data_IF_013096667057
#
_entry.id   IF_013096667057
#
_cell.length_a   1.000
_cell.length_b   1.000
_cell.length_c   1.000
_cell.angle_alpha   90.00
_cell.angle_beta   90.00
_cell.angle_gamma   90.00
#
_symmetry.space_group_name_H-M   'P 1'
#
loop_
_entity.id
_entity.type
_entity.pdbx_description
1 polymer ?
#
# COMPACT_ATOMS: atom_id res chain seq x y z
N UNK A 1 -7.98 -9.86 -11.72
CA UNK A 1 -6.92 -8.46 -12.24
C UNK A 1 -6.34 -7.47 -11.55
N UNK A 2 -5.50 -7.41 -10.76
CA UNK A 2 -5.00 -6.05 -10.52
C UNK A 2 -5.68 -5.18 -10.58
N UNK A 3 -5.69 -3.90 -10.09
CA UNK A 3 -6.30 -2.41 -10.24
C UNK A 3 -5.53 -1.59 -11.03
N UNK A 4 -4.64 -1.85 -12.22
CA UNK A 4 -4.09 -0.72 -12.89
C UNK A 4 -4.47 0.75 -12.50
N UNK A 5 -3.54 1.68 -11.85
CA UNK A 5 -4.07 2.67 -11.74
C UNK A 5 -4.16 3.35 -12.89
N UNK A 6 -3.99 3.40 -14.13
CA UNK A 6 -3.91 3.94 -15.22
C UNK A 6 -5.71 3.57 -16.28
N UNK A 7 -6.61 2.80 -15.40
CA UNK A 7 -7.69 2.29 -15.90
C UNK A 7 -8.95 3.50 -16.12
N UNK A 8 -8.97 3.95 -14.50
CA UNK A 8 -9.98 4.18 -13.79
C UNK A 8 -10.24 6.06 -13.75
N UNK A 9 -9.01 6.85 -14.61
CA UNK A 9 -8.90 8.29 -14.26
C UNK A 9 -9.05 9.00 -13.02
N UNK A 10 -8.83 7.92 -11.91
CA UNK A 10 -8.45 8.05 -10.39
C UNK A 10 -7.41 8.21 -10.13
N UNK A 11 -7.06 9.25 -9.60
CA UNK A 11 -5.34 9.31 -8.95
C UNK A 11 -5.16 8.96 -7.17
N UNK A 12 -4.07 8.50 -6.78
CA UNK A 12 -4.01 8.20 -5.53
C UNK A 12 -3.80 9.68 -5.14
N UNK A 13 -4.19 10.34 -4.23
CA UNK A 13 -4.59 9.14 -3.01
C UNK A 13 -5.93 8.69 -2.51
N UNK A 14 -6.67 9.18 -3.46
CA UNK A 14 -8.15 8.71 -3.36
C UNK A 14 -8.38 7.52 -2.84
N UNK A 15 -9.07 7.62 -1.61
CA UNK A 15 -9.55 6.66 -0.53
C UNK A 15 -10.27 5.56 -1.59
N UNK A 16 -10.83 5.74 -2.08
CA UNK A 16 -11.68 5.03 -3.43
C UNK A 16 -11.29 3.50 -4.38
N UNK A 17 -10.00 3.97 -4.46
CA UNK A 17 -9.05 3.08 -5.22
C UNK A 17 -8.80 1.86 -4.66
N UNK A 18 -8.36 2.16 -3.04
CA UNK A 18 -8.62 1.10 -2.03
C UNK A 18 -9.46 0.00 -2.11
N UNK A 19 -10.84 1.06 -1.85
CA UNK A 19 -12.16 -0.02 -1.96
C UNK A 19 -12.42 -0.71 -3.37
N UNK A 20 -12.04 -0.12 -4.20
CA UNK A 20 -12.12 -0.55 -5.46
C UNK A 20 -11.30 -2.12 -5.46
N UNK A 21 -9.78 -1.85 -5.35
CA UNK A 21 -9.15 -2.95 -5.48
C UNK A 21 -9.75 -4.36 -4.20
N UNK A 22 -9.60 -3.99 -3.01
CA UNK A 22 -10.32 -4.88 -2.50
C UNK A 22 -11.46 -5.54 -2.78
N UNK A 23 -12.81 -4.82 -3.49
CA UNK A 23 -14.00 -5.19 -3.87
C UNK A 23 -13.59 -5.92 -4.76
N UNK A 24 -12.83 -5.67 -6.31
CA UNK A 24 -12.20 -6.56 -6.92
C UNK A 24 -11.20 -7.75 -6.76
N UNK A 25 -10.83 -7.94 -5.42
CA UNK A 25 -10.37 -9.13 -5.22
C UNK A 25 -11.37 -10.10 -4.09
N UNK A 26 -12.30 -9.31 -3.95
CA UNK A 26 -13.76 -10.58 -3.24
C UNK A 26 -13.64 -10.56 -1.99
N UNK A 27 -12.89 -8.95 -1.49
CA UNK A 27 -12.43 -8.82 -0.09
C UNK A 27 -13.38 -7.48 0.39
N UNK A 28 -13.52 -7.32 1.75
CA UNK A 28 -13.57 -6.20 2.20
C UNK A 28 -11.95 -5.49 3.06
N UNK A 29 -12.22 -3.97 3.03
CA UNK A 29 -11.14 -3.67 3.70
C UNK A 29 -11.09 -4.08 5.00
N UNK A 30 -12.41 -4.34 5.55
CA UNK A 30 -13.02 -4.24 7.03
C UNK A 30 -12.07 -5.57 7.68
N UNK A 31 -11.85 -6.43 6.79
CA UNK A 31 -11.35 -7.72 7.15
C UNK A 31 -9.55 -7.32 7.39
N UNK A 32 -8.98 -5.91 6.97
CA UNK A 32 -7.39 -5.82 7.08
C UNK A 32 -7.16 -5.81 6.25
N UNK A 33 -5.70 -6.02 5.77
CA UNK A 33 -4.49 -5.98 4.66
C UNK A 33 -3.43 -5.45 4.89
N UNK A 34 -2.73 -5.05 4.02
CA UNK A 34 -1.41 -4.74 3.62
C UNK A 34 -1.79 -4.12 2.66
N UNK A 35 -0.90 -2.24 2.62
CA UNK A 35 -0.58 -1.94 1.40
C UNK A 35 0.81 -1.71 1.19
N UNK A 36 1.40 -2.19 0.30
CA UNK A 36 2.92 -2.39 0.11
C UNK A 36 3.02 -1.36 -1.43
N UNK A 37 3.68 -0.21 -1.91
CA UNK A 37 4.53 0.56 -2.39
C UNK A 37 5.59 1.35 -2.27
N UNK A 38 5.91 2.41 -3.08
CA UNK A 38 7.03 3.15 -2.57
C UNK A 38 6.67 4.29 -2.75
N UNK A 39 5.69 5.03 -2.63
CA UNK A 39 5.14 6.35 -3.01
C UNK A 39 4.70 6.54 -1.58
N UNK A 40 5.38 7.54 -0.70
CA UNK A 40 5.07 7.87 0.96
C UNK A 40 3.41 8.30 1.18
N UNK A 41 2.99 9.01 -0.15
CA UNK A 41 1.89 9.70 0.01
C UNK A 41 0.65 8.98 -0.29
N UNK A 42 0.73 8.35 -1.75
CA UNK A 42 -0.14 7.80 -2.37
C UNK A 42 -0.30 5.96 -2.21
N UNK A 43 0.88 5.89 -1.21
CA UNK A 43 0.74 4.27 -0.87
C UNK A 43 0.67 4.25 0.85
N UNK A 44 1.72 4.90 1.69
CA UNK A 44 1.26 4.75 2.85
C UNK A 44 0.84 5.45 3.52
N UNK A 45 0.29 7.14 3.10
CA UNK A 45 -0.62 8.00 3.55
C UNK A 45 -2.21 7.36 3.32
N UNK A 46 -2.58 7.20 2.02
CA UNK A 46 -3.46 6.45 1.32
C UNK A 46 -3.78 4.93 2.32
N UNK A 47 -2.92 4.33 2.34
CA UNK A 47 -3.26 3.32 2.90
C UNK A 47 -3.42 3.12 4.48
N UNK A 48 -2.68 3.93 5.24
CA UNK A 48 -3.16 4.27 6.50
C UNK A 48 -4.65 4.97 6.45
N UNK A 49 -4.90 5.99 5.89
CA UNK A 49 -5.93 6.35 5.75
C UNK A 49 -7.36 5.22 6.15
N UNK A 50 -7.16 4.49 4.71
CA UNK A 50 -7.45 3.25 3.91
C UNK A 50 -8.13 2.32 5.69
N UNK A 51 -7.77 2.05 6.14
CA UNK A 51 -7.15 1.27 7.37
C UNK A 51 -6.20 0.10 7.20
N UNK A 52 -5.48 0.17 6.26
CA UNK A 52 -4.24 -0.90 6.09
C UNK A 52 -3.28 -0.54 7.21
N UNK A 53 -2.36 -1.88 7.19
CA UNK A 53 -0.93 -1.75 8.02
C UNK A 53 0.07 -1.44 6.30
N UNK A 54 1.03 -1.01 6.40
CA UNK A 54 1.64 -0.61 5.31
C UNK A 54 3.00 -0.76 5.54
N UNK A 55 3.96 -1.05 4.50
CA UNK A 55 5.13 -1.79 4.24
C UNK A 55 5.53 -0.72 2.69
N UNK A 56 6.62 0.17 3.17
CA UNK A 56 7.51 1.70 2.17
C UNK A 56 8.09 0.34 1.80
N UNK A 57 8.34 0.42 0.31
CA UNK A 57 10.07 -0.07 -0.56
C UNK A 57 10.32 1.33 -0.70
N UNK A 58 11.45 1.90 0.21
CA UNK A 58 12.39 2.66 -0.12
C UNK A 58 14.05 2.43 -1.01
N UNK A 59 13.32 3.00 -2.32
CA UNK A 59 14.29 2.40 -3.53
C UNK A 59 15.34 3.14 -3.56
N UNK A 60 15.39 3.87 -2.20
CA UNK A 60 16.93 4.97 -2.50
C UNK A 60 16.11 6.38 -2.57
N UNK A 61 14.92 6.57 -3.08
CA UNK A 61 14.38 7.96 -3.43
C UNK A 61 14.29 8.66 -1.84
N UNK A 62 14.72 8.34 -0.71
CA UNK A 62 14.23 8.98 0.39
C UNK A 62 14.91 10.20 0.48
N UNK A 63 14.01 11.59 1.14
CA UNK A 63 15.26 12.58 1.42
C UNK A 63 15.24 13.19 2.71
N UNK A 64 15.00 11.97 3.98
CA UNK A 64 14.77 12.08 5.13
C UNK A 64 13.33 12.77 5.69
N UNK A 65 12.35 13.20 5.11
CA UNK A 65 11.52 13.02 5.32
C UNK A 65 10.43 11.97 6.30
N UNK A 66 9.99 12.52 7.27
CA UNK A 66 9.67 11.50 8.35
C UNK A 66 8.22 10.61 7.35
N UNK A 67 8.07 9.43 7.60
CA UNK A 67 7.28 8.90 7.13
C UNK A 67 6.45 7.97 8.24
N UNK A 68 5.36 7.57 7.98
CA UNK A 68 4.38 6.71 8.67
C UNK A 68 4.34 5.35 8.40
N UNK A 69 5.32 4.88 7.36
CA UNK A 69 4.60 2.94 7.40
C UNK A 69 5.17 2.52 8.52
N UNK A 70 4.24 1.62 8.48
CA UNK A 70 4.73 0.34 9.64
C UNK A 70 5.70 -0.24 9.44
N UNK A 71 5.89 -0.79 8.16
CA UNK A 71 7.20 -1.22 7.76
C UNK A 71 8.17 -0.64 6.55
N UNK A 72 9.81 -0.58 6.87
CA UNK A 72 10.10 -0.24 5.71
C UNK A 72 11.08 -1.42 5.22
N UNK A 73 11.17 -1.49 3.99
CA UNK A 73 11.65 -2.41 2.83
C UNK A 73 12.70 -1.89 1.96
N UNK A 74 13.93 -2.39 1.54
CA UNK A 74 14.65 -2.06 0.03
C UNK A 74 14.23 -2.75 -1.03
N UNK A 75 13.26 -3.71 -1.03
CA UNK A 75 12.72 -4.59 -2.20
C UNK A 75 11.99 -5.36 -1.90
N UNK A 76 11.13 -5.94 -2.72
CA UNK A 76 9.60 -6.77 -2.72
C UNK A 76 10.05 -8.24 -2.29
N UNK A 77 10.95 -8.98 -2.52
CA UNK A 77 11.24 -10.22 -1.40
C UNK A 77 11.18 -9.61 -0.02
N UNK A 78 11.81 -8.98 0.49
CA UNK A 78 11.69 -8.60 1.82
C UNK A 78 10.13 -8.05 2.47
N UNK A 79 9.92 -7.79 1.48
CA UNK A 79 8.36 -7.37 1.80
C UNK A 79 6.99 -8.68 1.91
N UNK A 80 7.47 -9.44 1.45
CA UNK A 80 6.32 -10.51 1.12
C UNK A 80 6.94 -11.62 2.22
N UNK A 81 8.43 -11.28 2.92
CA UNK A 81 8.93 -12.62 4.44
C UNK A 81 8.21 -11.87 5.16
N UNK A 82 8.20 -10.80 5.22
CA UNK A 82 7.07 -10.25 6.11
C UNK A 82 5.22 -10.28 6.50
N UNK A 83 4.83 -10.58 4.83
CA UNK A 83 3.40 -10.69 4.98
C UNK A 83 3.54 -12.41 5.52
N UNK A 84 4.39 -13.13 5.04
CA UNK A 84 4.51 -14.58 5.58
C UNK A 84 4.34 -14.68 6.81
N UNK A 85 4.90 -13.82 7.59
CA UNK A 85 5.41 -14.00 9.00
C UNK A 85 4.10 -13.67 9.92
N UNK A 86 3.07 -12.46 9.28
CA UNK A 86 2.69 -11.74 10.03
C UNK A 86 0.31 -12.58 9.80
N UNK A 87 0.82 -13.55 9.10
CA UNK A 87 -0.18 -14.11 8.70
C UNK A 87 -1.11 -15.34 9.52
#
# INVERSE_FOLDING_TARGET
MPALSGVEGIRKPDRGLFAIAAKRCGMSLDAGGWMIGDNVIADIAGGRAAGLRTIWIDRGSWSGREHEADRVVTDVPQAMEILSTDG
#
